data_IF_734566608985
#
_entry.id   IF_734566608985
#
_cell.length_a   1.000
_cell.length_b   1.000
_cell.length_c   1.000
_cell.angle_alpha   90.00
_cell.angle_beta   90.00
_cell.angle_gamma   90.00
#
_symmetry.space_group_name_H-M   'P 1'
#
loop_
_entity.id
_entity.type
_entity.pdbx_description
1 polymer ?
#
# COMPACT_ATOMS: atom_id res chain seq x y z
N UNK A 1 18.10 -64.42 40.95
CA UNK A 1 19.02 -63.98 39.85
C UNK A 1 17.83 -63.67 38.26
N UNK A 2 17.42 -62.53 37.87
CA UNK A 2 17.34 -62.58 36.25
C UNK A 2 17.22 -61.01 36.15
N UNK A 3 18.24 -59.65 36.48
CA UNK A 3 17.90 -58.92 35.73
C UNK A 3 18.43 -58.36 34.48
N UNK A 4 17.28 -57.45 33.60
CA UNK A 4 17.81 -57.43 32.37
C UNK A 4 16.88 -57.84 31.11
N UNK A 5 16.09 -56.85 30.51
CA UNK A 5 15.82 -56.41 29.18
C UNK A 5 14.68 -55.65 29.30
N UNK A 6 14.27 -54.88 29.04
CA UNK A 6 13.77 -53.47 29.16
C UNK A 6 14.28 -52.11 28.47
N UNK A 7 15.18 -51.98 28.16
CA UNK A 7 15.90 -50.37 27.92
C UNK A 7 16.17 -50.43 26.98
N UNK A 8 16.06 -51.28 25.60
CA UNK A 8 16.59 -50.95 24.37
C UNK A 8 14.70 -50.34 22.79
N UNK A 9 13.94 -50.23 23.82
CA UNK A 9 12.60 -50.14 22.35
C UNK A 9 12.13 -48.17 22.82
N UNK A 10 12.44 -47.79 23.57
CA UNK A 10 12.02 -46.43 23.95
C UNK A 10 13.29 -45.15 22.89
N UNK A 11 14.23 -46.01 22.89
CA UNK A 11 14.98 -45.19 21.77
C UNK A 11 14.79 -44.84 20.61
N UNK A 12 14.55 -45.74 19.77
CA UNK A 12 14.33 -46.05 18.25
C UNK A 12 12.93 -45.15 17.86
N UNK A 13 11.79 -45.13 18.93
CA UNK A 13 10.22 -44.52 18.45
C UNK A 13 10.87 -43.05 18.38
N UNK A 14 11.84 -42.33 19.03
CA UNK A 14 12.16 -41.21 19.72
C UNK A 14 12.88 -40.56 18.44
N UNK A 15 14.07 -41.22 17.78
CA UNK A 15 14.89 -40.87 16.91
C UNK A 15 13.85 -40.86 15.37
N UNK A 16 12.74 -41.62 14.85
CA UNK A 16 12.01 -41.61 13.81
C UNK A 16 11.04 -40.96 13.93
N UNK A 17 10.26 -40.29 15.16
CA UNK A 17 8.95 -38.89 14.96
C UNK A 17 10.23 -37.93 14.57
N UNK A 18 11.60 -37.52 15.28
CA UNK A 18 12.18 -36.44 15.00
C UNK A 18 12.66 -36.54 13.55
N UNK A 19 12.50 -37.59 12.97
CA UNK A 19 13.43 -37.46 11.68
C UNK A 19 12.12 -36.59 10.40
N UNK A 20 11.06 -37.76 10.79
CA UNK A 20 9.63 -37.39 9.90
C UNK A 20 9.17 -35.45 10.28
N UNK A 21 9.32 -35.35 11.21
CA UNK A 21 9.17 -33.77 11.77
C UNK A 21 9.67 -33.24 11.02
N UNK A 22 11.54 -33.45 11.07
CA UNK A 22 12.42 -32.99 10.99
C UNK A 22 12.11 -32.22 8.70
N UNK A 23 11.68 -33.94 8.18
CA UNK A 23 11.94 -33.85 6.63
C UNK A 23 10.24 -33.33 6.59
N UNK A 24 9.06 -32.93 7.00
CA UNK A 24 8.11 -32.17 7.03
C UNK A 24 8.57 -30.83 6.69
N UNK A 25 8.98 -30.21 7.89
CA UNK A 25 9.46 -28.80 7.91
C UNK A 25 10.54 -28.23 6.57
N UNK A 26 11.21 -29.34 6.63
CA UNK A 26 12.02 -29.23 5.00
C UNK A 26 11.23 -29.36 4.19
N UNK A 27 10.10 -29.88 3.54
CA UNK A 27 9.12 -30.12 2.02
C UNK A 27 8.68 -28.35 2.34
N UNK A 28 7.91 -28.20 3.43
CA UNK A 28 7.08 -27.03 3.66
C UNK A 28 7.89 -25.60 3.36
N UNK A 29 9.08 -25.49 3.62
CA UNK A 29 10.30 -24.61 3.18
C UNK A 29 10.19 -24.60 1.93
N UNK A 30 11.03 -25.29 1.20
CA UNK A 30 11.13 -25.41 0.10
C UNK A 30 9.88 -25.30 -0.90
N UNK A 31 8.83 -25.85 -0.76
CA UNK A 31 7.48 -24.97 -1.66
C UNK A 31 7.45 -23.29 -1.13
N UNK A 32 7.79 -23.00 0.00
CA UNK A 32 7.37 -21.53 0.30
C UNK A 32 8.62 -20.93 -0.33
N UNK A 33 10.07 -21.21 -0.63
CA UNK A 33 11.09 -20.79 -1.35
C UNK A 33 10.65 -20.64 -2.99
N UNK A 34 9.95 -21.77 -3.36
CA UNK A 34 9.57 -22.09 -4.79
C UNK A 34 8.40 -21.05 -5.08
N UNK A 35 7.32 -20.96 -4.08
CA UNK A 35 6.48 -20.26 -4.43
C UNK A 35 7.11 -19.00 -4.33
N UNK A 36 7.56 -17.81 -3.60
CA UNK A 36 8.39 -16.67 -3.15
C UNK A 36 9.36 -16.97 -4.70
N UNK A 37 10.32 -17.25 -5.25
CA UNK A 37 10.70 -16.61 -6.18
C UNK A 37 9.72 -17.35 -7.88
N UNK A 38 9.09 -18.10 -7.93
CA UNK A 38 7.99 -17.78 -8.97
C UNK A 38 7.35 -16.39 -8.60
N UNK A 39 6.60 -16.17 -7.93
CA UNK A 39 6.33 -14.51 -7.51
C UNK A 39 7.10 -13.13 -7.84
N UNK A 40 8.25 -13.65 -7.93
CA UNK A 40 9.38 -12.57 -7.88
C UNK A 40 9.75 -12.85 -9.58
N UNK A 41 9.68 -13.67 -10.34
CA UNK A 41 9.50 -13.91 -11.99
C UNK A 41 8.30 -13.76 -12.12
N UNK A 42 7.19 -13.39 -11.66
CA UNK A 42 6.15 -13.04 -12.40
C UNK A 42 6.07 -11.67 -12.28
N UNK A 43 6.40 -11.12 -11.08
CA UNK A 43 6.55 -9.26 -10.59
C UNK A 43 7.65 -8.68 -11.83
N UNK A 44 8.82 -9.38 -12.20
CA UNK A 44 9.80 -9.10 -13.37
C UNK A 44 9.02 -8.74 -14.50
N UNK A 45 8.04 -9.47 -14.82
CA UNK A 45 7.16 -9.32 -16.18
C UNK A 45 6.05 -8.29 -16.11
N UNK A 46 5.50 -8.11 -14.92
CA UNK A 46 4.24 -7.67 -14.95
C UNK A 46 4.37 -6.39 -13.79
N UNK A 47 3.73 -5.13 -14.39
CA UNK A 47 4.07 -3.67 -13.62
C UNK A 47 3.23 -3.97 -12.53
N UNK A 48 3.32 -3.98 -11.16
CA UNK A 48 2.56 -4.66 -10.32
C UNK A 48 1.76 -3.21 -9.75
N UNK A 49 0.45 -3.04 -9.81
CA UNK A 49 0.12 -1.70 -9.35
C UNK A 49 -0.88 -1.66 -8.16
N UNK A 50 -0.52 -1.07 -7.07
CA UNK A 50 -0.66 -0.69 -5.85
C UNK A 50 -1.75 0.18 -6.23
N UNK A 51 -3.52 0.15 -5.61
CA UNK A 51 -4.29 0.81 -5.89
C UNK A 51 -4.44 1.89 -4.79
N UNK A 52 -3.59 1.81 -3.34
CA UNK A 52 -4.21 2.74 -2.38
C UNK A 52 -2.79 3.19 -1.70
N UNK A 53 -2.57 3.76 -0.95
CA UNK A 53 -1.98 4.08 -0.09
C UNK A 53 -1.95 5.11 0.41
N UNK A 54 -1.87 5.26 1.58
CA UNK A 54 -2.43 6.74 2.84
C UNK A 54 -0.85 7.41 3.16
N UNK A 55 0.31 7.24 1.98
CA UNK A 55 1.00 7.94 3.04
C UNK A 55 1.36 9.39 2.41
N UNK A 56 0.59 10.00 1.68
CA UNK A 56 0.51 11.82 1.64
C UNK A 56 -0.41 11.94 3.22
N UNK A 57 -1.21 11.07 3.81
CA UNK A 57 -2.09 10.87 5.12
C UNK A 57 -0.83 11.20 6.34
N UNK A 58 0.27 10.02 5.92
CA UNK A 58 0.90 9.95 7.18
C UNK A 58 2.08 11.09 6.92
N UNK A 59 2.14 11.35 5.74
CA UNK A 59 3.19 12.89 6.16
C UNK A 59 2.45 13.75 6.79
N UNK A 60 1.08 14.23 6.08
CA UNK A 60 0.11 15.54 6.70
C UNK A 60 0.27 15.27 8.13
N UNK A 61 -0.08 14.32 8.90
CA UNK A 61 -0.24 13.67 10.15
C UNK A 61 1.27 13.34 11.31
N UNK A 62 2.45 13.62 10.30
CA UNK A 62 3.35 13.12 11.14
C UNK A 62 3.81 14.06 12.24
N UNK A 63 3.70 13.09 13.31
CA UNK A 63 3.87 13.77 14.56
C UNK A 63 5.33 15.27 14.51
N UNK A 64 6.00 14.87 13.89
CA UNK A 64 7.18 15.76 14.00
C UNK A 64 7.45 16.34 12.36
N UNK A 65 7.18 17.86 12.44
CA UNK A 65 7.16 18.26 11.16
C UNK A 65 5.74 17.92 9.94
N UNK A 66 4.77 18.11 10.87
CA UNK A 66 3.53 17.47 9.70
C UNK A 66 3.23 18.43 8.13
N UNK A 67 2.93 17.50 7.64
CA UNK A 67 3.06 18.00 5.96
C UNK A 67 4.32 18.03 5.27
N UNK A 68 5.77 18.05 6.15
CA UNK A 68 6.61 18.55 5.47
C UNK A 68 7.66 17.29 4.81
N UNK A 69 7.01 17.38 3.24
CA UNK A 69 7.82 16.02 2.56
C UNK A 69 9.35 16.07 2.64
N UNK A 70 9.88 16.89 3.01
CA UNK A 70 11.65 16.52 3.13
C UNK A 70 11.88 16.36 4.32
N UNK A 71 11.30 16.39 5.85
CA UNK A 71 11.72 15.61 7.18
C UNK A 71 10.71 14.31 7.06
N UNK A 72 10.10 13.96 5.93
CA UNK A 72 9.50 12.23 6.11
C UNK A 72 9.99 11.15 4.90
N UNK A 73 11.60 11.76 5.21
CA UNK A 73 12.18 10.85 4.23
C UNK A 73 12.31 9.68 3.93
N UNK A 74 11.34 9.39 2.46
CA UNK A 74 11.65 8.06 1.93
C UNK A 74 12.76 6.99 1.96
N UNK A 75 13.75 7.78 1.65
CA UNK A 75 15.10 7.04 1.49
C UNK A 75 15.27 5.90 2.57
N UNK A 76 14.78 6.41 4.05
CA UNK A 76 15.22 5.76 5.15
C UNK A 76 14.05 5.35 5.69
N UNK A 77 14.23 4.04 6.73
CA UNK A 77 13.13 3.42 7.13
C UNK A 77 11.80 4.33 7.75
N UNK A 78 10.62 4.29 7.59
CA UNK A 78 9.77 5.36 8.17
C UNK A 78 8.88 4.56 9.28
N UNK A 79 8.14 5.27 9.90
CA UNK A 79 7.37 4.72 10.99
C UNK A 79 6.21 3.99 10.69
N UNK A 80 5.87 4.05 9.33
CA UNK A 80 4.51 3.91 8.42
C UNK A 80 5.06 2.69 7.62
N UNK A 81 4.12 1.79 6.88
CA UNK A 81 4.60 1.24 6.25
C UNK A 81 5.51 1.23 5.02
N UNK A 82 5.41 2.44 4.55
CA UNK A 82 6.19 2.99 2.96
C UNK A 82 7.34 3.72 3.26
N UNK A 83 8.26 2.66 2.77
CA UNK A 83 9.88 3.93 2.57
C UNK A 83 10.69 3.06 0.62
N UNK A 84 11.37 3.49 0.30
CA UNK A 84 12.08 2.92 -0.68
C UNK A 84 11.94 1.47 -0.80
N UNK A 85 12.60 1.03 0.29
CA UNK A 85 13.76 -0.13 0.48
C UNK A 85 12.28 -1.16 -0.05
N UNK A 86 10.89 -1.10 1.10
CA UNK A 86 10.19 -1.59 1.37
C UNK A 86 9.21 -1.94 0.14
N UNK A 87 9.16 -0.81 -1.15
CA UNK A 87 8.33 -0.56 -1.96
C UNK A 87 9.07 -1.45 -3.09
N UNK A 88 10.43 -1.10 -3.39
CA UNK A 88 11.45 -2.04 -4.27
C UNK A 88 11.28 -3.55 -3.88
N UNK A 89 11.53 -3.93 -2.74
CA UNK A 89 11.22 -5.41 -2.30
C UNK A 89 10.28 -6.06 -3.03
N UNK A 90 9.05 -5.09 -2.44
CA UNK A 90 7.67 -5.35 -2.90
C UNK A 90 6.98 -6.11 -4.47
N UNK A 91 7.97 -5.23 -5.43
CA UNK A 91 8.10 -5.02 -6.66
C UNK A 91 7.14 -4.10 -7.32
N UNK A 92 6.89 -3.30 -6.56
CA UNK A 92 5.86 -2.06 -6.84
C UNK A 92 6.06 -1.15 -7.88
N UNK A 93 5.55 -1.29 -9.02
CA UNK A 93 5.85 -0.78 -10.47
C UNK A 93 5.29 0.69 -10.54
N UNK A 94 3.96 0.85 -10.54
CA UNK A 94 3.06 1.50 -10.21
C UNK A 94 2.26 1.53 -8.48
N UNK A 95 1.82 2.92 -8.61
CA UNK A 95 0.94 3.43 -6.70
C UNK A 95 0.64 4.14 -6.81
N UNK A 96 -0.98 3.87 -6.67
CA UNK A 96 -1.98 5.19 -6.19
C UNK A 96 -2.09 5.24 -4.75
N UNK A 97 -1.16 6.97 -4.96
CA UNK A 97 -1.50 7.75 -3.16
C UNK A 97 -2.52 8.55 -3.23
N UNK A 98 -3.21 7.60 -2.08
CA UNK A 98 -4.57 8.23 -1.88
C UNK A 98 -4.44 9.61 -1.15
N UNK A 99 -4.95 10.38 -1.46
CA UNK A 99 -5.41 12.02 -1.36
C UNK A 99 -6.36 11.90 -0.58
N UNK A 100 -6.42 11.47 0.76
CA UNK A 100 -7.50 11.42 1.89
C UNK A 100 -7.56 12.77 2.40
N UNK A 101 -9.02 12.81 2.67
CA UNK A 101 -9.55 13.53 4.15
C UNK A 101 -10.41 13.26 4.31
N UNK A 102 -10.58 13.58 5.75
CA UNK A 102 -11.70 13.20 6.36
C UNK A 102 -12.79 13.65 6.45
N UNK A 103 -13.99 12.82 6.74
CA UNK A 103 -15.39 13.46 6.25
C UNK A 103 -16.42 13.82 6.99
N UNK A 104 -15.76 13.95 8.35
CA UNK A 104 -16.57 14.06 9.79
C UNK A 104 -16.25 15.90 9.83
N UNK A 105 -15.16 16.28 9.34
CA UNK A 105 -15.46 17.93 9.70
C UNK A 105 -16.73 18.80 8.84
N UNK A 106 -16.47 19.68 9.66
CA UNK A 106 -17.69 20.84 9.07
C UNK A 106 -17.83 21.31 8.02
N UNK A 107 -17.15 21.32 7.16
CA UNK A 107 -16.70 21.85 6.17
C UNK A 107 -15.09 22.23 5.69
N UNK A 108 -14.88 22.88 4.62
CA UNK A 108 -13.49 23.34 4.20
C UNK A 108 -12.71 22.04 3.38
N UNK A 109 -13.56 20.96 3.01
CA UNK A 109 -13.08 19.50 2.33
C UNK A 109 -12.35 20.26 0.94
N UNK A 110 -12.93 21.12 0.35
CA UNK A 110 -11.90 21.90 -1.22
C UNK A 110 -11.00 22.21 -0.87
N UNK A 111 -10.29 23.02 0.26
CA UNK A 111 -9.08 23.54 0.54
C UNK A 111 -8.49 22.31 0.92
N UNK A 112 -8.65 21.54 2.27
CA UNK A 112 -7.96 20.15 2.54
C UNK A 112 -7.69 18.98 1.71
N UNK A 113 -8.55 19.06 0.19
CA UNK A 113 -8.49 18.05 -0.57
C UNK A 113 -7.16 19.00 -1.22
N UNK A 114 -7.08 20.12 -1.89
CA UNK A 114 -5.98 20.73 -2.48
C UNK A 114 -5.04 20.42 -1.86
N UNK A 115 -4.75 21.11 -0.49
CA UNK A 115 -3.47 20.80 0.30
C UNK A 115 -3.04 19.57 0.50
N UNK A 116 -3.94 18.65 0.65
CA UNK A 116 -3.48 16.61 0.25
C UNK A 116 -3.00 16.61 -1.46
N UNK A 117 -3.76 16.77 -1.67
CA UNK A 117 -3.27 16.88 -3.41
C UNK A 117 -1.54 17.67 -3.71
N UNK A 118 -1.73 18.92 -3.30
CA UNK A 118 0.18 19.42 -3.02
C UNK A 118 0.87 18.87 -2.24
N UNK A 119 0.88 18.02 -1.38
CA UNK A 119 1.58 17.32 -0.36
C UNK A 119 2.30 15.74 -0.95
N UNK A 120 0.56 15.26 -1.80
CA UNK A 120 1.20 14.30 -2.61
C UNK A 120 2.28 15.20 -4.00
N UNK A 121 1.83 15.53 -4.58
CA UNK A 121 2.65 15.89 -5.66
C UNK A 121 4.10 16.46 -5.53
N UNK A 122 4.26 17.03 -4.31
CA UNK A 122 5.59 17.73 -3.27
C UNK A 122 5.95 16.99 -3.57
N UNK A 123 5.33 15.36 -2.47
CA UNK A 123 6.30 14.10 -2.21
C UNK A 123 7.05 13.37 -3.91
N UNK A 124 6.07 13.64 -4.76
CA UNK A 124 6.65 12.59 -6.28
C UNK A 124 7.64 13.90 -6.81
N UNK A 125 7.54 14.72 -6.47
CA UNK A 125 8.73 15.75 -7.16
C UNK A 125 9.99 15.75 -6.58
N UNK A 126 10.22 15.28 -5.02
CA UNK A 126 11.14 15.37 -4.30
C UNK A 126 12.29 14.09 -4.56
N UNK A 127 11.75 13.13 -5.52
CA UNK A 127 12.26 11.94 -5.72
C UNK A 127 12.35 11.78 -7.18
N UNK A 128 12.73 12.33 -8.27
CA UNK A 128 12.77 12.16 -9.76
C UNK A 128 13.46 10.89 -10.24
N UNK A 129 14.12 10.63 -9.27
CA UNK A 129 14.81 9.34 -9.37
C UNK A 129 14.32 7.97 -8.86
N UNK A 130 13.18 8.17 -8.69
CA UNK A 130 12.34 7.02 -7.73
C UNK A 130 10.47 7.12 -8.30
N UNK A 131 10.50 8.37 -8.32
CA UNK A 131 8.89 8.20 -8.77
C UNK A 131 9.07 9.22 -9.54
N UNK A 132 7.40 8.89 -10.86
CA UNK A 132 7.33 9.86 -11.86
C UNK A 132 5.66 9.62 -11.83
N UNK A 133 5.56 11.24 -11.55
CA UNK A 133 3.70 11.26 -11.83
C UNK A 133 3.25 10.72 -12.95
N UNK A 134 2.49 10.23 -12.76
CA UNK A 134 1.62 9.62 -13.90
C UNK A 134 -0.36 9.52 -14.05
N UNK A 135 -0.58 9.64 -15.04
CA UNK A 135 -2.16 10.47 -15.04
C UNK A 135 -2.86 9.23 -16.14
N UNK A 136 -2.08 8.34 -16.73
CA UNK A 136 -2.05 7.45 -17.88
C UNK A 136 -1.32 5.93 -17.86
N UNK A 137 -2.32 5.24 -18.33
CA UNK A 137 -1.13 3.63 -18.82
C UNK A 137 0.42 4.11 -19.33
N UNK A 138 -0.15 5.34 -20.31
CA UNK A 138 1.17 5.46 -21.34
C UNK A 138 2.24 5.77 -19.77
N UNK A 139 1.94 6.72 -19.25
CA UNK A 139 2.42 7.57 -18.25
C UNK A 139 3.42 5.92 -17.38
N UNK A 140 2.71 4.91 -16.92
CA UNK A 140 2.85 4.07 -15.74
C UNK A 140 3.63 3.17 -16.97
N UNK A 141 3.84 2.97 -18.17
CA UNK A 141 4.86 2.20 -18.81
C UNK A 141 5.86 3.09 -18.95
N UNK A 142 5.71 4.20 -19.12
CA UNK A 142 7.13 5.02 -19.57
C UNK A 142 7.82 5.05 -17.62
N UNK A 143 7.44 5.46 -17.18
CA UNK A 143 7.79 5.15 -15.42
C UNK A 143 8.39 3.88 -15.61
N UNK A 144 7.76 2.67 -15.19
CA UNK A 144 8.02 1.51 -15.39
C UNK A 144 9.60 1.02 -16.22
N UNK A 145 9.11 1.48 -17.86
CA UNK A 145 10.83 1.50 -18.63
C UNK A 145 12.00 1.91 -18.02
N UNK A 146 11.54 3.23 -17.32
CA UNK A 146 13.14 4.02 -16.69
C UNK A 146 13.12 3.73 -15.55
N UNK A 147 12.73 2.77 -15.16
CA UNK A 147 13.11 2.49 -13.59
C UNK A 147 12.24 3.33 -12.52
N UNK A 148 11.36 3.50 -12.71
CA UNK A 148 10.58 4.59 -11.24
C UNK A 148 9.58 4.14 -11.21
N UNK A 149 8.93 4.01 -10.13
CA UNK A 149 7.67 3.60 -9.60
C UNK A 149 6.69 4.98 -10.27
N UNK A 150 5.47 4.48 -11.09
CA UNK A 150 4.15 5.41 -11.41
C UNK A 150 3.77 5.87 -10.77
N UNK A 151 3.33 6.73 -10.54
CA UNK A 151 2.77 7.89 -9.16
C UNK A 151 1.40 8.25 -9.63
N UNK A 152 0.11 7.89 -9.28
CA UNK A 152 -1.09 8.28 -9.66
C UNK A 152 -1.55 8.66 -8.19
N UNK A 153 -2.79 9.67 -8.29
CA UNK A 153 -3.13 10.17 -7.48
C UNK A 153 -4.59 9.36 -7.21
N UNK A 154 -5.28 8.97 -6.01
CA UNK A 154 -6.63 8.71 -5.86
C UNK A 154 -7.48 9.47 -4.46
N UNK A 155 -8.39 9.78 -4.78
CA UNK A 155 -9.27 10.53 -4.29
C UNK A 155 -9.67 9.31 -3.72
N UNK A 156 -10.21 9.79 -1.88
CA UNK A 156 -11.00 9.13 -1.09
C UNK A 156 -12.14 9.75 -0.38
N UNK A 157 -13.45 8.88 -0.87
CA UNK A 157 -14.61 10.03 -0.27
C UNK A 157 -15.05 10.82 -1.11
N UNK A 158 -16.50 10.89 -1.88
CA UNK A 158 -16.96 11.98 -2.63
C UNK A 158 -17.05 13.14 -2.08
N UNK A 159 -17.57 12.95 -0.15
CA UNK A 159 -17.56 14.52 0.34
C UNK A 159 -16.42 15.54 -0.17
N UNK A 160 -15.21 15.14 -0.53
CA UNK A 160 -14.41 16.63 -1.02
C UNK A 160 -14.41 16.92 -2.32
N UNK A 161 -15.65 16.45 -2.96
CA UNK A 161 -16.19 17.73 -4.18
C UNK A 161 -17.42 18.49 -3.69
N UNK A 162 -17.87 18.51 -2.32
CA UNK A 162 -18.74 19.19 -2.02
C UNK A 162 -20.23 19.28 -2.45
N UNK A 163 -20.45 18.22 -3.41
CA UNK A 163 -21.54 18.47 -4.42
C UNK A 163 -21.08 19.13 -5.51
N UNK A 164 -20.25 19.85 -6.14
CA UNK A 164 -19.95 20.21 -7.41
C UNK A 164 -18.55 19.47 -7.95
N UNK A 165 -19.63 19.44 -9.31
CA UNK A 165 -18.74 18.81 -11.05
C UNK A 165 -17.63 19.34 -11.11
N UNK A 166 -18.05 21.07 -10.67
CA UNK A 166 -16.49 21.58 -11.27
C UNK A 166 -15.70 21.51 -10.27
N UNK A 167 -15.63 20.94 -9.03
CA UNK A 167 -14.40 20.86 -8.38
C UNK A 167 -13.96 19.08 -8.46
N UNK A 168 -15.05 18.42 -8.88
CA UNK A 168 -14.50 16.95 -9.48
C UNK A 168 -13.54 17.25 -10.71
N UNK A 169 -13.95 18.08 -11.83
CA UNK A 169 -13.15 18.32 -12.93
C UNK A 169 -12.13 19.27 -12.62
N UNK A 170 -11.99 20.25 -11.80
CA UNK A 170 -10.68 20.72 -11.41
C UNK A 170 -9.46 19.82 -10.75
N UNK A 171 -10.00 18.80 -9.96
CA UNK A 171 -9.53 17.34 -9.21
C UNK A 171 -9.32 16.91 -9.90
N UNK A 172 -9.53 16.42 -11.34
CA UNK A 172 -8.97 15.38 -12.74
C UNK A 172 -7.94 16.29 -13.24
N UNK A 173 -7.95 17.83 -13.34
CA UNK A 173 -7.09 18.29 -13.84
C UNK A 173 -5.76 18.12 -13.13
N UNK A 174 -5.79 18.10 -11.77
CA UNK A 174 -4.91 18.28 -11.20
C UNK A 174 -4.16 16.69 -11.18
N UNK A 175 -4.45 16.07 -11.51
CA UNK A 175 -3.96 14.71 -11.84
C UNK A 175 -4.54 13.38 -10.75
N UNK A 176 -6.00 13.99 -10.41
CA UNK A 176 -7.09 12.24 -9.78
C UNK A 176 -6.70 11.47 -11.17
N UNK A 177 -7.14 10.10 -10.70
CA UNK A 177 -7.25 9.17 -11.68
C UNK A 177 -8.67 8.44 -11.52
N UNK A 178 -9.11 8.20 -9.68
CA UNK A 178 -10.11 7.91 -9.21
C UNK A 178 -10.83 8.57 -8.15
N UNK A 179 -11.87 8.41 -7.46
CA UNK A 179 -12.53 8.98 -6.50
C UNK A 179 -13.57 7.83 -6.16
N UNK A 180 -13.80 7.11 -5.05
CA UNK A 180 -14.48 6.69 -4.20
C UNK A 180 -15.61 7.65 -4.07
N UNK A 181 -16.79 6.34 -4.26
CA UNK A 181 -18.10 7.42 -4.24
C UNK A 181 -18.59 8.26 -2.73
N UNK A 182 -17.94 7.37 -1.51
CA UNK A 182 -18.68 7.54 -0.26
C UNK A 182 -17.16 6.70 0.83
N UNK A 183 -16.42 7.42 1.91
CA UNK A 183 -15.77 6.75 2.54
C UNK A 183 -16.43 6.36 3.82
N UNK A 184 -16.27 6.76 4.95
CA UNK A 184 -17.24 6.99 6.43
C UNK A 184 -18.38 7.28 6.36
N UNK A 185 -18.84 8.15 5.93
CA UNK A 185 -20.02 9.56 5.75
C UNK A 185 -20.74 9.11 4.54
N UNK A 186 -22.16 9.42 4.71
CA UNK A 186 -23.14 9.35 3.89
C UNK A 186 -23.09 11.03 3.04
N UNK A 187 -23.65 10.83 2.04
CA UNK A 187 -23.62 11.53 0.84
C UNK A 187 -25.03 12.27 0.61
N UNK A 188 -25.35 13.26 0.08
CA UNK A 188 -26.87 14.00 -0.29
C UNK A 188 -26.97 12.47 -1.85
N UNK A 189 -26.25 12.24 -2.05
CA UNK A 189 -26.12 11.17 -3.33
C UNK A 189 -25.86 9.61 -3.44
N UNK A 190 -25.41 9.35 -2.17
CA UNK A 190 -24.53 8.19 -2.35
C UNK A 190 -24.29 7.97 -0.12
N UNK A 191 -24.81 6.80 -0.55
CA UNK A 191 -24.85 6.15 1.16
C UNK A 191 -23.26 5.44 1.52
N UNK A 192 -23.01 6.01 2.56
CA UNK A 192 -22.04 4.60 2.89
C UNK A 192 -22.01 4.21 3.66
N UNK A 193 -21.18 2.49 3.28
CA UNK A 193 -21.46 0.93 4.21
C UNK A 193 -20.81 1.09 5.91
N UNK A 194 -20.20 2.59 6.47
CA UNK A 194 -20.24 2.80 7.37
C UNK A 194 -21.48 2.97 9.14
N UNK A 195 -22.32 3.60 7.87
CA UNK A 195 -23.83 3.92 8.04
C UNK A 195 -25.09 3.72 7.67
N UNK A 196 -25.10 2.50 8.23
CA UNK A 196 -26.24 1.99 7.63
C UNK A 196 -27.53 2.16 8.71
N UNK A 197 -28.17 3.63 8.39
CA UNK A 197 -29.01 3.84 8.81
C UNK A 197 -30.45 2.69 8.31
N UNK A 198 -31.06 1.74 9.22
CA UNK A 198 -31.86 0.95 8.64
C UNK A 198 -33.21 1.99 9.48
N UNK A 199 -33.79 2.29 7.86
CA UNK A 199 -35.17 3.20 7.73
C UNK A 199 -36.57 1.93 7.67
#
# INVERSE_FOLDING_TARGET
>A
MKRGQTVRLERLGGALLAGLLILSISTARADEDAAVTHARKLLQSAILVDGHNDLPWAIRTAKTAPGDVKAYDLRKPTPGQTDFARLKLGGVGAQFWSVYIPGEASGGFARTQLEQIDIARRMIALYPDRLQFATSVADIRAAHKAGRIASLLGMEGGHAIEDSLGALRAYYDLGVRYMTLTHNVNLSWADSNAWVVHC
#
